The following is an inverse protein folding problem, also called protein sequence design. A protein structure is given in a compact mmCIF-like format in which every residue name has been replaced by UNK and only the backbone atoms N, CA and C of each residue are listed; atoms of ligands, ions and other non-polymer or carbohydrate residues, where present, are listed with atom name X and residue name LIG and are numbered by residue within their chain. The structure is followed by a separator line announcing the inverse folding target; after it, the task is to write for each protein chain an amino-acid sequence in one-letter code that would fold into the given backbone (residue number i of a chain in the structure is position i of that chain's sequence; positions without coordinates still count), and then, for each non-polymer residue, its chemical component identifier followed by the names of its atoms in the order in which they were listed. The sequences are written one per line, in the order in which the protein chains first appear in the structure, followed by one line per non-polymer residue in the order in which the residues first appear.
data_IF_427629156671
#
_entry.id   IF_427629156671
#
_cell.length_a   1.000
_cell.length_b   1.000
_cell.length_c   1.000
_cell.angle_alpha   90.00
_cell.angle_beta   90.00
_cell.angle_gamma   90.00
#
_symmetry.space_group_name_H-M   'P 1'
#
loop_
_entity.id
_entity.type
_entity.pdbx_description
1 polymer ?
#
# COMPACT_ATOMS: atom_id res chain seq x y z
N UNK A 1 18.45 -18.46 -12.74
CA UNK A 1 16.90 -18.53 -13.38
C UNK A 1 15.87 -19.45 -13.65
N UNK A 2 17.37 -20.46 -13.70
CA UNK A 2 16.74 -22.17 -13.90
C UNK A 2 15.82 -22.24 -12.98
N UNK A 3 16.60 -22.32 -11.65
CA UNK A 3 15.79 -22.80 -10.65
C UNK A 3 14.41 -21.99 -10.18
N UNK A 4 13.98 -21.08 -10.49
CA UNK A 4 12.96 -20.48 -10.55
C UNK A 4 11.98 -21.38 -11.39
N UNK A 5 12.58 -21.44 -12.46
CA UNK A 5 11.60 -22.25 -13.77
C UNK A 5 11.44 -23.76 -13.34
N UNK A 6 12.28 -24.02 -12.93
CA UNK A 6 11.54 -25.61 -12.22
C UNK A 6 10.52 -25.54 -11.48
N UNK A 7 10.79 -24.60 -10.27
CA UNK A 7 9.92 -24.02 -9.10
C UNK A 7 8.53 -23.99 -9.31
N UNK A 8 8.59 -23.14 -10.49
CA UNK A 8 7.09 -22.68 -11.33
C UNK A 8 6.60 -23.87 -11.17
N UNK A 9 7.03 -24.66 -12.29
CA UNK A 9 6.80 -25.85 -12.64
C UNK A 9 6.29 -26.97 -11.80
N UNK A 10 6.95 -27.45 -11.16
CA UNK A 10 6.43 -28.17 -10.15
C UNK A 10 5.34 -28.15 -9.33
N UNK A 11 5.06 -26.27 -8.91
CA UNK A 11 3.60 -25.92 -8.03
C UNK A 11 2.98 -25.81 -8.96
N UNK A 12 3.29 -25.84 -10.68
CA UNK A 12 1.79 -25.76 -11.49
C UNK A 12 1.17 -26.78 -11.52
N UNK A 13 2.06 -27.63 -12.39
CA UNK A 13 2.17 -29.09 -11.82
C UNK A 13 1.10 -29.86 -10.79
N UNK A 14 1.74 -29.58 -10.03
CA UNK A 14 0.99 -30.02 -8.49
C UNK A 14 -0.43 -29.50 -8.34
N UNK A 15 -1.24 -28.61 -9.52
CA UNK A 15 -1.88 -27.76 -9.06
C UNK A 15 -2.34 -26.65 -8.10
N UNK A 16 -0.94 -26.22 -7.54
CA UNK A 16 -0.70 -25.05 -6.62
C UNK A 16 -0.54 -24.04 -7.54
N UNK A 17 -1.04 -22.69 -6.84
CA UNK A 17 -1.04 -21.39 -6.88
C UNK A 17 0.22 -20.49 -6.74
N UNK A 18 0.90 -19.95 -7.72
CA UNK A 18 1.92 -18.96 -7.32
C UNK A 18 1.43 -17.39 -8.12
N UNK A 19 1.95 -16.07 -7.26
CA UNK A 19 1.95 -15.12 -7.40
C UNK A 19 3.09 -14.51 -7.37
N UNK A 20 3.61 -13.32 -8.38
CA UNK A 20 4.79 -12.56 -8.50
C UNK A 20 4.51 -10.73 -8.63
N UNK A 21 5.58 -10.44 -8.13
CA UNK A 21 5.27 -8.75 -8.00
C UNK A 21 6.53 -8.79 -8.68
N UNK A 22 6.30 -7.65 -9.46
CA UNK A 22 7.39 -6.81 -9.98
C UNK A 22 7.07 -5.63 -9.98
N UNK A 23 8.33 -4.44 -10.30
CA UNK A 23 8.24 -3.20 -10.48
C UNK A 23 8.31 -2.84 -11.95
N UNK A 24 8.49 -3.76 -12.69
CA UNK A 24 8.33 -3.75 -14.37
C UNK A 24 7.36 -4.52 -15.21
N UNK A 25 6.62 -4.77 -15.91
CA UNK A 25 6.26 -5.30 -16.95
C UNK A 25 6.82 -6.72 -17.04
N UNK A 26 6.58 -7.87 -17.62
CA UNK A 26 7.27 -8.91 -17.77
C UNK A 26 8.32 -8.32 -19.01
N UNK A 27 7.49 -7.89 -19.83
CA UNK A 27 8.33 -7.83 -21.24
C UNK A 27 9.85 -6.47 -21.04
N UNK A 28 9.87 -5.90 -19.66
CA UNK A 28 10.53 -4.82 -19.37
C UNK A 28 11.37 -5.22 -18.05
N UNK A 29 11.33 -6.46 -17.86
CA UNK A 29 11.84 -7.25 -16.69
C UNK A 29 14.05 -6.94 -17.44
N UNK A 30 14.72 -6.50 -16.97
CA UNK A 30 16.16 -6.54 -17.85
C UNK A 30 16.84 -7.55 -17.21
N UNK A 31 17.25 -8.26 -18.05
CA UNK A 31 17.88 -9.47 -17.60
C UNK A 31 17.25 -11.00 -17.86
N UNK A 32 15.75 -11.23 -17.76
CA UNK A 32 14.87 -11.78 -17.46
C UNK A 32 15.12 -12.97 -18.96
N UNK A 33 15.22 -14.15 -18.58
CA UNK A 33 15.12 -15.46 -19.91
C UNK A 33 13.84 -15.27 -20.96
N UNK A 34 13.77 -15.42 -21.90
CA UNK A 34 12.57 -15.55 -22.63
C UNK A 34 11.61 -16.47 -22.09
N UNK A 35 12.16 -17.54 -21.32
CA UNK A 35 11.28 -18.73 -21.10
C UNK A 35 10.50 -18.50 -19.88
N UNK A 36 11.41 -16.92 -19.15
CA UNK A 36 10.47 -16.77 -17.69
C UNK A 36 9.66 -15.63 -17.92
N UNK A 37 10.07 -14.83 -19.30
CA UNK A 37 8.98 -13.86 -19.54
C UNK A 37 7.70 -14.81 -19.92
N UNK A 38 8.05 -15.13 -20.77
CA UNK A 38 6.84 -16.05 -21.40
C UNK A 38 5.75 -17.04 -20.06
N UNK A 39 6.17 -16.73 -18.82
CA UNK A 39 5.80 -17.65 -17.98
C UNK A 39 5.03 -16.73 -17.04
N UNK A 40 5.60 -15.69 -16.95
CA UNK A 40 5.16 -14.56 -16.28
C UNK A 40 3.69 -13.87 -17.23
N UNK A 41 3.67 -13.92 -18.41
CA UNK A 41 2.58 -13.78 -19.64
C UNK A 41 1.51 -14.79 -19.36
N UNK A 42 1.86 -15.78 -19.42
CA UNK A 42 0.69 -17.08 -19.16
C UNK A 42 -0.62 -16.84 -18.03
N UNK A 43 0.08 -15.87 -17.25
CA UNK A 43 -1.15 -15.85 -16.12
C UNK A 43 -1.97 -14.72 -16.27
N UNK A 44 -2.48 -14.20 -15.25
CA UNK A 44 -3.30 -13.19 -14.82
C UNK A 44 -2.35 -11.83 -14.49
N UNK A 45 -2.17 -10.77 -15.59
CA UNK A 45 -1.44 -9.63 -15.41
C UNK A 45 -2.22 -8.53 -14.77
N UNK A 46 -1.99 -8.11 -13.41
CA UNK A 46 -2.53 -7.12 -12.88
C UNK A 46 -1.64 -5.53 -12.90
N UNK A 47 -1.69 -4.43 -12.73
CA UNK A 47 -1.02 -3.68 -12.97
C UNK A 47 -1.41 -3.03 -11.70
N UNK A 48 -0.54 -2.38 -10.39
CA UNK A 48 -0.68 -1.65 -9.51
C UNK A 48 -0.43 -0.10 -10.03
N UNK A 49 -1.48 0.20 -9.86
CA UNK A 49 -1.50 1.84 -10.50
C UNK A 49 -1.23 2.86 -9.42
N UNK A 50 -0.72 3.89 -9.26
CA UNK A 50 -0.66 4.96 -8.59
C UNK A 50 -1.96 5.11 -7.70
N UNK A 51 -1.56 5.94 -6.63
CA UNK A 51 -3.03 5.91 -5.68
C UNK A 51 -3.56 8.00 -6.08
N UNK A 52 -4.82 7.90 -6.22
CA UNK A 52 -5.49 9.25 -6.28
C UNK A 52 -5.94 9.50 -5.11
N UNK A 53 -6.51 10.68 -5.05
CA UNK A 53 -6.88 11.66 -4.25
C UNK A 53 -8.69 10.31 -3.38
N UNK A 54 -9.41 9.86 -4.37
CA UNK A 54 -10.53 9.44 -4.16
C UNK A 54 -10.19 7.82 -3.47
N UNK A 55 -9.24 7.23 -3.99
CA UNK A 55 -8.68 5.46 -3.65
C UNK A 55 -7.61 6.26 -1.74
N UNK A 56 -6.76 7.64 -1.84
CA UNK A 56 -6.26 7.69 -0.78
C UNK A 56 -7.09 7.72 0.44
N UNK A 57 -8.24 8.85 0.16
CA UNK A 57 -9.15 9.22 0.92
C UNK A 57 -9.94 7.64 1.23
N UNK A 58 -10.21 6.55 0.76
CA UNK A 58 -10.81 5.55 1.08
C UNK A 58 -9.70 4.15 1.84
N UNK A 59 -8.26 4.36 1.57
CA UNK A 59 -7.32 4.24 2.15
C UNK A 59 -7.17 4.70 3.25
N UNK A 60 -7.42 5.97 3.65
CA UNK A 60 -7.46 6.38 4.92
C UNK A 60 -8.47 6.13 6.11
N UNK A 61 -9.68 6.00 5.16
CA UNK A 61 -11.07 5.90 5.89
C UNK A 61 -11.01 4.10 6.53
N UNK A 62 -10.30 3.59 5.80
CA UNK A 62 -10.19 1.79 6.06
C UNK A 62 -9.22 1.64 7.03
N UNK A 63 -8.18 2.05 7.11
CA UNK A 63 -6.83 1.68 8.09
C UNK A 63 -7.54 2.37 9.41
N UNK A 64 -8.22 3.70 9.45
CA UNK A 64 -8.71 4.38 10.46
C UNK A 64 -9.57 3.28 11.15
N UNK A 65 -10.41 2.46 10.37
CA UNK A 65 -11.83 2.13 10.94
C UNK A 65 -10.93 0.81 11.89
N UNK A 66 -10.23 0.22 10.80
CA UNK A 66 -9.42 -1.26 11.10
C UNK A 66 -9.00 -0.99 12.34
N UNK A 67 -8.54 0.15 13.02
CA UNK A 67 -7.86 0.57 14.01
C UNK A 67 -9.12 1.33 15.49
N UNK A 68 -10.10 0.94 14.92
CA UNK A 68 -11.21 1.66 15.64
C UNK A 68 -10.89 3.59 16.19
N UNK A 69 -10.25 4.02 15.01
CA UNK A 69 -10.38 5.18 14.97
C UNK A 69 -11.25 6.20 14.25
N UNK A 70 -12.04 7.35 14.76
CA UNK A 70 -13.03 7.59 14.09
C UNK A 70 -12.09 8.91 13.62
N UNK A 71 -12.33 9.15 11.85
CA UNK A 71 -11.27 10.33 11.55
C UNK A 71 -12.52 11.24 11.06
N UNK A 72 -13.57 12.56 11.10
CA UNK A 72 -14.31 13.39 10.67
C UNK A 72 -13.44 13.48 9.06
N UNK A 73 -14.70 13.91 8.24
CA UNK A 73 -14.50 14.04 6.75
C UNK A 73 -13.64 15.35 6.58
N UNK A 74 -13.68 16.43 7.60
CA UNK A 74 -12.76 17.64 7.31
C UNK A 74 -11.30 17.40 7.43
N UNK A 75 -10.87 16.52 8.31
CA UNK A 75 -9.72 15.87 8.51
C UNK A 75 -9.21 14.80 7.33
N UNK A 76 -9.94 13.74 7.25
CA UNK A 76 -9.26 13.41 6.06
C UNK A 76 -9.26 14.23 5.12
N UNK A 77 -9.94 15.32 4.42
CA UNK A 77 -9.35 16.38 3.53
C UNK A 77 -8.05 16.97 3.80
N UNK A 78 -8.10 17.35 4.99
CA UNK A 78 -6.87 18.06 5.65
C UNK A 78 -5.56 16.93 4.98
N UNK A 79 -5.84 15.79 5.64
CA UNK A 79 -4.76 14.45 4.96
C UNK A 79 -4.51 14.85 3.79
N UNK A 80 -5.67 14.93 2.80
CA UNK A 80 -4.78 14.33 1.34
C UNK A 80 -4.56 15.41 0.97
N UNK A 81 -4.16 17.10 1.34
CA UNK A 81 -3.42 18.13 1.45
C UNK A 81 -1.79 17.91 1.82
N UNK A 82 -2.01 17.11 2.58
CA UNK A 82 -0.55 17.27 3.48
C UNK A 82 0.18 16.23 3.35
N UNK A 83 -0.58 14.97 3.45
CA UNK A 83 0.94 13.71 3.16
C UNK A 83 0.67 13.45 1.53
N UNK A 84 2.44 12.62 1.19
CA UNK A 84 1.92 11.84 0.18
C UNK A 84 1.12 10.98 -0.12
N UNK A 85 0.91 10.52 -1.55
CA UNK A 85 -0.41 9.84 -2.08
C UNK A 85 0.69 8.58 -1.77
N UNK A 86 0.82 7.79 -1.31
CA UNK A 86 1.72 6.37 -1.03
C UNK A 86 1.18 5.83 0.20
N UNK A 87 1.19 4.77 -0.20
CA UNK A 87 0.81 3.32 1.31
C UNK A 87 1.47 3.94 2.77
N UNK A 88 2.50 3.94 2.23
CA UNK A 88 3.42 3.45 3.59
C UNK A 88 2.91 5.24 4.25
N UNK A 89 3.32 6.40 3.49
CA UNK A 89 3.35 7.48 4.17
C UNK A 89 1.90 8.12 4.72
N UNK A 90 0.91 7.25 3.66
CA UNK A 90 -0.86 6.92 4.60
C UNK A 90 -1.04 5.88 6.11
N UNK A 91 -0.38 4.89 6.22
CA UNK A 91 -0.38 4.07 6.91
C UNK A 91 0.61 4.73 8.13
N UNK A 92 1.38 5.27 7.89
CA UNK A 92 2.54 5.96 9.20
C UNK A 92 1.43 6.93 9.29
N UNK A 93 0.84 8.48 8.63
CA UNK A 93 0.21 9.12 9.06
C UNK A 93 -1.03 8.71 10.29
N UNK A 94 -1.41 7.68 9.87
CA UNK A 94 -2.33 7.00 10.57
C UNK A 94 -2.27 6.68 12.39
N UNK A 95 -1.13 6.05 11.77
CA UNK A 95 -0.21 5.15 13.10
C UNK A 95 -0.18 6.26 14.21
N UNK A 96 0.63 7.27 13.67
CA UNK A 96 0.97 8.76 14.17
C UNK A 96 -0.33 9.50 15.22
N UNK A 97 -1.35 9.45 14.12
CA UNK A 97 -2.42 10.23 14.52
C UNK A 97 -3.52 9.42 15.83
N UNK A 98 -3.21 8.20 15.92
CA UNK A 98 -4.02 6.80 16.58
C UNK A 98 -2.83 7.46 17.92
N UNK A 99 -1.51 7.09 17.95
CA UNK A 99 -0.89 7.33 18.94
C UNK A 99 -0.80 8.74 20.00
N UNK A 100 -0.92 9.91 19.20
CA UNK A 100 -1.27 10.61 19.92
C UNK A 100 -2.50 10.82 20.13
N UNK A 101 -3.43 10.39 19.69
CA UNK A 101 -5.04 10.32 20.48
C UNK A 101 -5.01 9.82 21.88
N UNK A 102 -4.19 8.54 21.65
CA UNK A 102 -4.44 7.70 22.67
C UNK A 102 -3.52 8.56 24.04
N UNK A 103 -2.28 8.86 23.73
CA UNK A 103 -1.40 9.26 24.72
C UNK A 103 -2.01 10.99 25.27
N UNK A 104 -3.04 11.49 24.20
CA UNK A 104 -3.82 12.60 24.85
C UNK A 104 -5.17 12.61 25.69
N UNK A 105 -5.11 11.62 25.45
CA UNK A 105 -6.65 10.68 25.72
C UNK A 105 -7.88 11.49 25.51
N UNK A 106 -7.68 12.31 24.26
CA UNK A 106 -8.64 13.15 23.71
C UNK A 106 -9.40 12.25 22.24
N UNK A 107 -10.31 12.73 21.75
CA UNK A 107 -10.75 12.58 20.34
C UNK A 107 -9.75 13.41 19.44
N UNK A 108 -10.37 12.73 18.06
CA UNK A 108 -9.08 13.20 17.21
C UNK A 108 -10.07 14.50 16.48
N UNK A 109 -9.18 15.65 16.75
CA UNK A 109 -9.43 17.00 16.23
C UNK A 109 -8.28 17.35 15.73
N UNK A 110 -8.78 18.41 14.61
CA UNK A 110 -7.86 18.87 13.73
C UNK A 110 -6.38 19.47 14.19
N UNK A 111 -6.35 20.12 15.27
CA UNK A 111 -4.95 20.70 16.17
C UNK A 111 -4.30 19.36 16.54
N UNK A 112 -5.10 18.27 17.02
CA UNK A 112 -4.26 16.93 17.43
C UNK A 112 -3.56 16.69 15.91
N UNK A 113 -4.38 16.35 15.13
CA UNK A 113 -3.61 16.10 13.39
C UNK A 113 -2.67 16.99 12.82
N UNK A 114 -2.98 18.07 13.14
CA UNK A 114 -1.58 18.88 12.65
C UNK A 114 -0.27 18.95 14.05
N UNK A 115 -0.75 18.55 14.87
CA UNK A 115 0.58 18.11 16.20
C UNK A 115 1.41 17.17 15.51
N UNK A 116 0.68 16.04 15.32
CA UNK A 116 0.76 14.36 15.20
C UNK A 116 1.91 14.48 13.82
N UNK A 117 1.38 15.88 12.84
CA UNK A 117 1.78 15.80 11.47
C UNK A 117 3.00 15.91 11.73
N UNK A 118 3.62 16.99 12.17
CA UNK A 118 4.59 17.89 12.55
C UNK A 118 5.85 16.88 12.89
N UNK A 119 5.59 15.99 13.85
CA UNK A 119 6.08 14.73 14.47
C UNK A 119 6.41 14.15 13.31
N UNK A 120 5.53 14.09 12.24
CA UNK A 120 5.55 12.98 11.27
C UNK A 120 6.64 13.38 10.06
N UNK A 121 7.20 14.52 9.97
CA UNK A 121 8.04 15.36 9.12
C UNK A 121 9.29 15.50 9.79
N UNK A 122 9.59 15.48 11.09
CA UNK A 122 10.87 15.73 11.53
C UNK A 122 11.56 14.20 11.58
#
# INVERSE_FOLDING_TARGET
QEKLYHIYNTIIDNGGKVAFTSSFSPEKIKNAESYLTSRFQWGMLAEIKSIDDETTSKIIQKLASDISLTLPKNIINYLLTRIPRDFISIQNAISTINKESFTQKKKVTLPLVKDALIKYLD
#
